data_IF_420174919440
#
_entry.id   IF_420174919440
#
_cell.length_a   1.000
_cell.length_b   1.000
_cell.length_c   1.000
_cell.angle_alpha   90.00
_cell.angle_beta   90.00
_cell.angle_gamma   90.00
#
_symmetry.space_group_name_H-M   'P 1'
#
loop_
_entity.id
_entity.type
_entity.pdbx_description
1 polymer ?
#
# COMPACT_ATOMS: atom_id res chain seq x y z
N UNK A 1 13.84 19.57 -2.99
CA UNK A 1 14.83 18.87 -3.63
C UNK A 1 14.25 19.68 -5.49
N UNK A 2 13.21 19.96 -5.53
CA UNK A 2 12.91 20.35 -6.75
C UNK A 2 13.54 22.06 -7.09
N UNK A 3 13.89 22.76 -5.97
CA UNK A 3 14.33 24.44 -6.49
C UNK A 3 15.73 23.93 -6.29
N UNK A 4 16.12 23.28 -5.57
CA UNK A 4 17.85 22.64 -5.04
C UNK A 4 18.30 22.16 -6.78
N UNK A 5 17.69 21.72 -7.51
CA UNK A 5 18.30 21.36 -8.43
C UNK A 5 17.92 22.07 -10.13
N UNK A 6 16.93 23.01 -9.96
CA UNK A 6 16.39 23.69 -10.97
C UNK A 6 15.46 23.10 -11.71
N UNK A 7 14.81 21.80 -11.13
CA UNK A 7 14.16 21.66 -11.83
C UNK A 7 12.93 22.20 -12.15
N UNK A 8 12.46 23.68 -11.63
CA UNK A 8 11.15 24.14 -11.77
C UNK A 8 11.90 24.67 -12.93
N UNK A 9 12.75 25.09 -13.87
CA UNK A 9 12.64 25.85 -14.70
C UNK A 9 13.06 25.39 -16.06
N UNK A 10 13.03 23.57 -16.03
CA UNK A 10 12.28 22.73 -17.14
C UNK A 10 11.47 23.26 -17.81
N UNK A 11 11.38 23.29 -19.18
CA UNK A 11 10.04 23.52 -20.00
C UNK A 11 9.03 22.48 -19.68
N UNK A 12 9.49 21.33 -19.39
CA UNK A 12 8.68 20.49 -19.13
C UNK A 12 7.93 19.89 -17.83
N UNK A 13 8.49 21.10 -16.55
CA UNK A 13 8.26 20.92 -15.35
C UNK A 13 7.20 21.83 -15.22
N UNK A 14 6.01 21.24 -14.71
CA UNK A 14 4.64 20.93 -14.08
C UNK A 14 3.39 20.74 -15.54
N UNK A 15 3.95 19.97 -16.86
CA UNK A 15 3.42 19.56 -17.73
C UNK A 15 2.46 18.56 -17.36
N UNK A 16 1.34 18.08 -17.86
CA UNK A 16 -0.01 17.36 -17.23
C UNK A 16 -0.20 17.30 -15.92
N UNK A 17 -0.16 18.28 -15.21
CA UNK A 17 -0.89 19.02 -14.10
C UNK A 17 -2.07 17.90 -13.50
N UNK A 18 -3.06 18.03 -14.94
CA UNK A 18 -4.28 17.42 -15.36
C UNK A 18 -4.25 15.66 -14.55
N UNK A 19 -2.96 15.34 -14.45
CA UNK A 19 -3.20 13.50 -14.06
C UNK A 19 -2.09 13.15 -13.15
N UNK A 20 -3.00 12.36 -12.09
CA UNK A 20 -2.66 12.01 -10.78
C UNK A 20 -1.42 10.94 -11.32
N UNK A 21 -0.34 10.73 -9.86
CA UNK A 21 0.39 9.95 -10.04
C UNK A 21 0.51 8.63 -10.40
N UNK A 22 -0.81 7.92 -10.27
CA UNK A 22 -1.11 6.57 -10.61
C UNK A 22 -1.52 6.77 -12.27
N UNK A 23 -2.34 7.74 -12.90
CA UNK A 23 -2.28 7.80 -14.43
C UNK A 23 -0.79 7.94 -14.79
N UNK A 24 -0.18 8.83 -14.34
CA UNK A 24 1.54 8.87 -15.13
C UNK A 24 1.93 7.14 -14.39
N UNK A 25 1.85 6.90 -13.69
CA UNK A 25 2.51 5.50 -13.51
C UNK A 25 2.14 4.68 -14.75
N UNK A 26 0.69 4.36 -14.93
CA UNK A 26 0.15 3.83 -16.40
C UNK A 26 0.36 4.32 -17.72
N UNK A 27 0.81 5.23 -18.33
CA UNK A 27 1.53 6.29 -19.03
C UNK A 27 2.84 5.70 -19.20
N UNK A 28 3.88 5.62 -18.42
CA UNK A 28 4.91 5.26 -18.22
C UNK A 28 5.23 3.68 -18.45
N UNK A 29 4.60 2.79 -18.16
CA UNK A 29 3.76 1.08 -18.09
C UNK A 29 3.45 1.00 -19.44
N UNK A 30 2.49 1.55 -19.99
CA UNK A 30 2.22 1.92 -21.73
C UNK A 30 3.45 1.94 -22.47
N UNK A 31 4.22 3.18 -22.11
CA UNK A 31 5.56 3.56 -22.63
C UNK A 31 6.53 2.43 -23.20
N UNK A 32 6.73 1.85 -21.71
CA UNK A 32 7.78 0.49 -21.29
C UNK A 32 7.19 -0.75 -22.52
N UNK A 33 6.47 -0.99 -22.43
CA UNK A 33 5.55 -2.09 -23.42
C UNK A 33 5.69 -1.52 -24.56
N UNK A 34 5.58 -0.53 -25.06
CA UNK A 34 4.95 -0.54 -26.36
C UNK A 34 6.62 -0.15 -27.21
N UNK A 35 7.66 -0.24 -26.12
CA UNK A 35 9.13 -0.66 -26.55
C UNK A 35 9.32 0.82 -27.25
N UNK A 36 9.00 2.42 -26.31
CA UNK A 36 9.53 3.91 -26.55
C UNK A 36 10.34 3.53 -25.31
N UNK A 37 10.41 3.30 -24.35
CA UNK A 37 11.11 3.60 -23.28
C UNK A 37 11.54 2.35 -22.49
N UNK A 38 12.54 2.09 -21.69
CA UNK A 38 13.45 1.36 -21.23
C UNK A 38 13.88 1.72 -19.56
N UNK A 39 13.81 0.33 -18.75
CA UNK A 39 14.63 0.44 -17.71
C UNK A 39 16.02 0.83 -17.81
N UNK A 40 16.53 1.24 -16.93
CA UNK A 40 17.90 1.28 -17.25
C UNK A 40 18.67 0.62 -15.37
N UNK A 41 18.53 -0.41 -15.30
CA UNK A 41 18.89 -1.03 -14.51
C UNK A 41 20.04 -0.39 -13.45
N UNK A 42 20.98 -0.05 -14.29
CA UNK A 42 22.42 0.26 -14.18
C UNK A 42 22.11 1.62 -13.16
N UNK A 43 21.35 3.05 -13.90
CA UNK A 43 21.04 3.95 -13.13
C UNK A 43 20.11 3.76 -12.40
N UNK A 44 19.90 3.36 -11.62
CA UNK A 44 19.13 2.97 -10.14
C UNK A 44 17.75 3.09 -10.71
N UNK A 45 17.68 2.47 -11.70
CA UNK A 45 16.09 2.40 -12.20
C UNK A 45 15.80 3.47 -12.92
N UNK A 46 15.73 4.22 -13.77
CA UNK A 46 15.57 5.43 -14.57
C UNK A 46 15.18 5.22 -15.81
N UNK A 47 14.40 5.67 -16.61
CA UNK A 47 13.62 5.46 -17.87
C UNK A 47 14.61 5.91 -18.98
N UNK A 48 15.16 5.83 -19.85
CA UNK A 48 15.79 5.10 -21.15
C UNK A 48 14.56 5.84 -22.09
N UNK A 49 14.67 6.67 -23.07
CA UNK A 49 14.46 6.47 -24.53
C UNK A 49 15.37 5.56 -25.37
N UNK A 50 14.17 4.66 -26.40
CA UNK A 50 14.83 3.86 -26.78
C UNK A 50 14.92 4.47 -28.65
N UNK A 51 15.55 3.77 -29.52
CA UNK A 51 15.48 4.09 -30.87
C UNK A 51 13.90 4.26 -31.39
N UNK A 52 13.25 3.77 -31.05
CA UNK A 52 11.72 3.88 -31.31
C UNK A 52 10.82 5.22 -30.86
N UNK A 53 11.68 5.28 -29.83
CA UNK A 53 10.65 6.76 -29.53
C UNK A 53 11.12 8.11 -30.37
N UNK A 54 12.35 7.84 -31.57
CA UNK A 54 12.84 9.00 -31.91
C UNK A 54 11.31 9.63 -33.00
N UNK A 55 10.74 8.81 -33.61
CA UNK A 55 9.96 9.37 -34.68
C UNK A 55 8.55 10.04 -34.02
N UNK A 56 7.87 9.59 -32.86
CA UNK A 56 7.15 10.32 -31.75
C UNK A 56 7.48 11.50 -31.39
N UNK A 57 8.80 11.55 -30.99
CA UNK A 57 9.48 13.17 -30.75
C UNK A 57 9.57 13.91 -31.32
N UNK A 58 9.54 13.52 -32.83
CA UNK A 58 9.35 14.71 -34.02
C UNK A 58 8.33 14.51 -34.74
N UNK A 59 7.08 14.18 -34.05
CA UNK A 59 5.95 14.32 -34.65
C UNK A 59 5.43 13.62 -36.08
N UNK A 60 6.14 12.13 -36.17
CA UNK A 60 6.35 11.91 -37.12
C UNK A 60 5.43 10.38 -36.69
N UNK A 61 5.24 10.09 -35.86
CA UNK A 61 4.10 8.94 -35.47
C UNK A 61 3.39 9.06 -33.88
N UNK A 62 2.08 9.33 -34.36
CA UNK A 62 1.00 9.20 -33.16
C UNK A 62 1.17 8.42 -32.14
N UNK A 63 1.11 8.14 -31.10
CA UNK A 63 0.72 7.42 -30.02
C UNK A 63 -0.73 7.22 -29.45
N UNK A 64 -1.25 6.38 -29.36
CA UNK A 64 -2.39 6.28 -28.60
C UNK A 64 -2.15 5.43 -27.46
N UNK A 65 -2.63 5.88 -26.29
CA UNK A 65 -2.52 5.00 -24.90
C UNK A 65 -3.88 4.50 -24.56
N UNK A 66 -3.96 3.51 -24.19
CA UNK A 66 -5.17 2.93 -23.52
C UNK A 66 -5.50 4.30 -22.50
N UNK A 67 -6.73 4.69 -22.31
CA UNK A 67 -7.32 5.53 -21.20
C UNK A 67 -7.97 4.43 -19.89
N UNK A 68 -6.62 4.81 -19.11
CA UNK A 68 -7.04 3.59 -18.03
C UNK A 68 -8.86 3.87 -17.44
N UNK A 69 -9.54 3.13 -17.31
CA UNK A 69 -11.05 3.66 -16.67
C UNK A 69 -10.48 3.62 -15.14
N UNK A 70 -11.04 5.04 -14.64
CA UNK A 70 -10.48 5.61 -13.56
C UNK A 70 -11.72 4.61 -12.67
N UNK A 71 -11.40 3.51 -12.17
CA UNK A 71 -12.33 3.39 -11.43
C UNK A 71 -12.58 4.14 -10.37
N UNK A 72 -13.78 4.91 -10.76
CA UNK A 72 -13.93 6.02 -9.68
C UNK A 72 -13.65 5.28 -8.45
N UNK A 73 -12.74 6.50 -7.58
CA UNK A 73 -12.46 6.09 -5.93
C UNK A 73 -13.97 6.54 -5.57
N UNK A 74 -14.51 5.29 -5.32
CA UNK A 74 -15.41 5.70 -3.96
C UNK A 74 -14.34 5.87 -3.21
N UNK A 75 -14.95 7.25 -3.13
CA UNK A 75 -14.82 7.87 -1.47
C UNK A 75 -15.32 6.81 -0.60
N UNK A 76 -14.56 5.74 -0.10
CA UNK A 76 -14.82 4.94 1.01
C UNK A 76 -15.95 6.18 1.78
N UNK A 77 -16.56 6.53 1.75
CA UNK A 77 -17.52 7.81 2.05
C UNK A 77 -16.84 7.57 3.65
N UNK A 78 -16.34 8.81 4.40
CA UNK A 78 -15.88 8.09 5.90
C UNK A 78 -16.70 6.29 6.21
N UNK A 79 -16.08 5.42 5.74
CA UNK A 79 -16.82 4.37 5.85
C UNK A 79 -17.18 3.90 7.49
N UNK A 80 -18.42 4.23 7.41
CA UNK A 80 -19.09 4.79 8.89
C UNK A 80 -17.52 4.28 9.69
N UNK A 81 -17.28 4.45 11.13
CA UNK A 81 -16.58 3.89 11.93
C UNK A 81 -17.19 2.78 12.36
N UNK A 82 -17.10 1.85 11.76
CA UNK A 82 -17.45 0.80 11.76
C UNK A 82 -17.45 0.76 13.72
N UNK A 83 -18.92 0.28 14.34
CA UNK A 83 -18.98 0.24 15.73
C UNK A 83 -17.54 0.20 16.41
N UNK A 84 -16.66 0.64 17.26
CA UNK A 84 -16.03 0.68 18.31
C UNK A 84 -16.65 -0.71 18.81
N UNK A 85 -16.39 -1.64 19.14
CA UNK A 85 -16.88 -2.52 20.05
C UNK A 85 -17.24 -2.00 21.71
N UNK A 86 -18.54 -1.19 21.67
CA UNK A 86 -19.00 -0.54 23.30
C UNK A 86 -20.07 -2.39 23.55
N UNK A 87 -19.00 -2.80 23.51
CA UNK A 87 -19.75 -3.92 24.46
C UNK A 87 -18.68 -3.87 25.95
N UNK A 88 -19.32 -3.98 26.62
CA UNK A 88 -18.51 -3.65 28.45
C UNK A 88 -17.62 -4.60 28.33
N UNK A 89 -16.94 -5.59 28.01
CA UNK A 89 -16.06 -6.43 28.08
C UNK A 89 -14.89 -6.36 27.10
N UNK A 90 -14.38 -5.37 26.46
CA UNK A 90 -13.25 -5.39 25.40
C UNK A 90 -12.10 -4.19 25.95
N UNK A 91 -12.70 -3.58 27.01
CA UNK A 91 -11.60 -2.47 27.48
C UNK A 91 -10.15 -2.37 27.34
N UNK A 92 -9.64 -3.67 26.79
CA UNK A 92 -7.90 -3.44 27.06
C UNK A 92 -7.60 -4.98 25.68
N UNK A 93 -8.41 -5.53 25.32
CA UNK A 93 -8.01 -6.42 23.73
C UNK A 93 -7.66 -4.84 22.47
N UNK A 94 -8.18 -4.18 22.42
CA UNK A 94 -8.18 -3.47 21.44
C UNK A 94 -6.98 -2.67 21.51
N UNK A 95 -6.60 -1.66 22.49
CA UNK A 95 -6.12 -1.02 22.66
C UNK A 95 -4.40 -2.31 22.76
N UNK A 96 -4.13 -2.96 23.44
CA UNK A 96 -3.24 -4.31 23.63
C UNK A 96 -2.55 -4.85 22.02
N UNK A 97 -4.27 -4.86 21.50
CA UNK A 97 -3.54 -5.21 19.48
C UNK A 97 -2.64 -4.03 19.04
N UNK A 98 -3.35 -2.95 19.00
CA UNK A 98 -3.10 -1.98 18.20
C UNK A 98 -1.13 -1.75 18.96
N UNK A 99 -1.07 -1.66 20.53
CA UNK A 99 0.30 -1.77 20.85
C UNK A 99 1.16 -2.53 20.74
N UNK A 100 0.99 -4.10 20.28
CA UNK A 100 1.86 -4.91 19.75
C UNK A 100 1.92 -4.65 18.20
N UNK A 101 1.16 -4.37 17.46
CA UNK A 101 1.30 -3.82 16.01
C UNK A 101 2.10 -2.88 15.44
N UNK A 102 1.96 -2.11 16.59
CA UNK A 102 3.16 -0.51 16.34
C UNK A 102 4.57 -0.78 17.42
N UNK A 103 4.73 -1.78 18.51
CA UNK A 103 5.92 -2.83 18.28
C UNK A 103 6.86 -3.12 17.58
N UNK A 104 6.29 -4.27 16.98
CA UNK A 104 6.38 -4.72 15.59
C UNK A 104 7.02 -3.52 14.08
N UNK A 105 6.14 -3.03 14.50
CA UNK A 105 6.35 -1.93 12.82
C UNK A 105 7.96 -1.41 13.38
N UNK A 106 7.65 -0.69 14.60
CA UNK A 106 8.51 0.11 15.41
C UNK A 106 10.42 -0.88 15.04
N UNK A 107 10.19 -1.86 15.38
CA UNK A 107 11.47 -2.84 15.44
C UNK A 107 11.75 -3.12 13.52
N UNK A 108 11.00 -3.38 12.91
CA UNK A 108 10.56 -3.33 11.52
C UNK A 108 11.58 -2.30 10.75
N UNK A 109 11.11 -0.89 11.01
CA UNK A 109 11.40 -0.01 10.50
C UNK A 109 10.08 0.86 9.63
N UNK A 110 8.84 -0.74 9.74
CA UNK A 110 7.67 0.24 8.87
C UNK A 110 6.69 0.54 9.23
N UNK A 111 6.08 0.89 8.27
CA UNK A 111 4.25 1.86 8.79
C UNK A 111 3.72 0.74 9.55
N UNK A 112 2.87 1.07 10.23
CA UNK A 112 1.92 -0.36 11.66
C UNK A 112 0.92 -1.06 10.17
N UNK A 113 0.43 -0.45 9.40
CA UNK A 113 -0.44 -1.08 8.27
C UNK A 113 0.01 -2.45 7.44
N UNK A 114 1.38 -2.70 7.84
CA UNK A 114 2.48 -3.65 6.74
C UNK A 114 2.29 -4.79 7.36
N UNK A 115 2.31 -4.66 8.76
CA UNK A 115 2.22 -5.91 9.88
C UNK A 115 0.94 -6.16 9.66
N UNK A 116 -0.34 -5.57 10.21
CA UNK A 116 -1.90 -5.61 9.98
C UNK A 116 -2.67 -4.60 9.58
N UNK A 117 -3.23 -4.41 8.62
CA UNK A 117 -4.32 -3.59 8.67
C UNK A 117 -5.47 -3.47 9.72
N UNK A 118 -6.40 -2.20 10.09
CA UNK A 118 -7.48 -2.34 11.41
C UNK A 118 -8.18 -3.14 10.56
N UNK A 119 -8.37 -3.78 9.76
CA UNK A 119 -9.65 -4.59 9.45
C UNK A 119 -9.78 -5.63 9.80
N UNK A 120 -8.13 -6.26 9.89
CA UNK A 120 -7.58 -7.38 10.31
C UNK A 120 -6.95 -7.42 11.80
N UNK A 121 -7.22 -6.66 12.28
CA UNK A 121 -7.81 -6.66 13.91
C UNK A 121 -8.88 -6.40 14.36
N UNK A 122 -9.55 -6.25 13.73
CA UNK A 122 -10.88 -5.96 14.16
C UNK A 122 -11.78 -7.26 14.12
N UNK A 123 -11.24 -8.20 13.04
CA UNK A 123 -11.46 -9.39 12.53
C UNK A 123 -10.84 -10.05 13.64
N UNK A 124 -9.82 -9.82 13.89
CA UNK A 124 -8.97 -10.83 15.26
C UNK A 124 -9.96 -10.59 16.47
N UNK A 125 -10.63 -9.71 16.66
CA UNK A 125 -10.98 -9.51 17.69
C UNK A 125 -12.69 -10.18 17.89
N UNK A 126 -13.23 -10.54 16.47
CA UNK A 126 -14.19 -11.01 16.82
C UNK A 126 -14.19 -12.25 16.84
N UNK A 127 -13.20 -12.67 16.05
CA UNK A 127 -12.74 -14.20 16.24
C UNK A 127 -12.30 -14.99 17.55
N UNK A 128 -11.39 -13.89 17.77
CA UNK A 128 -10.41 -14.36 19.20
C UNK A 128 -9.44 -15.53 18.72
N UNK A 129 -9.10 -15.25 18.42
CA UNK A 129 -8.15 -16.74 17.73
C UNK A 129 -7.29 -16.96 18.90
N UNK A 130 -7.33 -18.75 19.12
CA UNK A 130 -6.00 -19.57 19.91
C UNK A 130 -5.19 -19.89 19.58
N UNK A 131 -5.18 -20.50 18.43
CA UNK A 131 -4.37 -21.44 17.83
C UNK A 131 -3.90 -20.42 16.50
N UNK A 132 -2.69 -20.95 15.73
CA UNK A 132 -2.22 -20.28 14.33
C UNK A 132 -3.42 -20.81 13.17
N UNK A 133 -3.83 -22.00 13.80
CA UNK A 133 -5.52 -22.77 12.41
C UNK A 133 -6.17 -21.48 12.60
N UNK A 134 -6.73 -20.95 13.63
CA UNK A 134 -7.63 -20.12 13.83
C UNK A 134 -7.36 -18.70 13.04
N UNK A 135 -6.20 -18.10 13.51
CA UNK A 135 -5.67 -17.14 13.45
C UNK A 135 -5.00 -16.87 11.59
N UNK A 136 -5.25 -18.42 10.90
CA UNK A 136 -4.91 -18.23 9.38
C UNK A 136 -6.16 -18.32 8.77
N UNK A 137 -7.25 -18.11 9.48
CA UNK A 137 -8.55 -18.36 9.00
C UNK A 137 -9.18 -16.40 9.00
N UNK A 138 -8.11 -15.46 9.40
CA UNK A 138 -8.62 -14.64 9.75
C UNK A 138 -8.45 -13.66 8.13
N UNK A 139 -9.43 -12.70 7.51
CA UNK A 139 -8.93 -12.33 6.30
C UNK A 139 -8.09 -11.04 6.43
N UNK A 140 -7.16 -11.22 5.92
CA UNK A 140 -5.59 -10.39 5.70
C UNK A 140 -4.47 -11.16 6.21
N UNK A 141 -4.56 -12.47 6.58
CA UNK A 141 -3.48 -12.97 7.54
C UNK A 141 -2.75 -14.56 6.08
N UNK A 142 -2.01 -13.87 5.66
CA UNK A 142 -1.46 -14.95 4.63
C UNK A 142 -0.27 -15.74 5.47
N UNK A 143 -0.11 -16.81 4.29
CA UNK A 143 1.13 -17.89 5.74
C UNK A 143 2.47 -17.47 6.17
N UNK A 144 3.02 -16.27 5.14
CA UNK A 144 3.99 -15.67 5.43
C UNK A 144 3.91 -14.58 6.70
N UNK A 145 2.46 -13.91 7.15
CA UNK A 145 2.20 -13.06 7.96
C UNK A 145 1.90 -14.05 9.29
N UNK A 146 1.25 -15.12 9.07
CA UNK A 146 0.74 -15.78 9.84
C UNK A 146 2.30 -16.63 10.93
N UNK A 147 3.35 -17.19 9.49
CA UNK A 147 4.61 -17.53 9.98
C UNK A 147 5.55 -16.31 11.13
N UNK A 148 5.48 -15.23 10.63
CA UNK A 148 5.82 -14.27 11.24
C UNK A 148 5.65 -13.47 12.76
N UNK A 149 4.31 -13.32 12.66
CA UNK A 149 3.72 -12.76 13.58
C UNK A 149 2.53 -13.10 14.04
N UNK A 150 2.11 -14.29 14.07
CA UNK A 150 1.24 -15.61 14.63
C UNK A 150 0.91 -15.68 15.85
N UNK A 151 2.18 -15.89 16.59
CA UNK A 151 2.37 -16.62 18.35
C UNK A 151 2.53 -15.07 18.72
N UNK A 152 2.64 -13.93 17.70
CA UNK A 152 3.02 -12.78 18.94
C UNK A 152 2.08 -12.22 19.08
N UNK A 153 0.82 -12.25 17.98
CA UNK A 153 -0.23 -11.57 18.41
C UNK A 153 -1.33 -12.75 19.28
N UNK A 154 -1.16 -13.98 18.99
CA UNK A 154 -1.49 -14.83 20.03
C UNK A 154 -1.42 -14.54 21.54
N UNK A 155 -0.05 -14.24 22.01
CA UNK A 155 -0.05 -13.82 23.34
C UNK A 155 -0.59 -12.83 23.54
N UNK A 156 -1.53 -12.08 23.30
CA UNK A 156 -1.71 -10.81 23.28
C UNK A 156 -3.10 -11.18 23.46
N UNK A 157 -3.66 -12.33 23.31
CA UNK A 157 -4.87 -12.71 23.28
C UNK A 157 -5.10 -13.72 24.75
N UNK A 158 -4.03 -14.53 24.83
CA UNK A 158 -3.71 -15.48 26.33
C UNK A 158 -3.91 -14.30 26.99
N UNK A 159 -2.83 -13.24 27.25
CA UNK A 159 -2.47 -12.29 28.06
C UNK A 159 -3.95 -11.31 28.37
N UNK A 160 -4.77 -11.21 27.43
CA UNK A 160 -6.18 -10.69 27.56
C UNK A 160 -6.68 -11.56 28.42
N UNK A 161 -7.08 -12.78 28.36
CA UNK A 161 -7.79 -13.68 29.12
C UNK A 161 -7.13 -13.95 30.50
N UNK A 162 -5.68 -13.98 30.50
CA UNK A 162 -5.35 -14.25 32.77
C UNK A 162 -5.40 -12.65 33.32
N UNK A 163 -5.63 -11.86 32.65
CA UNK A 163 -6.56 -10.07 33.69
C UNK A 163 -7.58 -10.09 34.03
N UNK A 164 -8.28 -11.29 33.94
CA UNK A 164 -9.89 -11.51 34.43
C UNK A 164 -10.02 -12.08 35.87
#
# INVERSE_FOLDING_TARGET
>A
QVERHDHHRQSTFAIGKAWDATQWSSVFRQLIASGFLTVDIAAYGGLQLTAAARPVLRGEQAVWLRRDVQVAKHKRGTRSAKPTPTGVQDDGLWPALKAKRMELAREQGVPPYVIFHDSTLVEMMSLQPRTLDEMARVSGIGQAKLARYGDAFLKVFEDAVNRV
#
